data_IF_486022254574
#
_entry.id   IF_486022254574
#
_cell.length_a   1.000
_cell.length_b   1.000
_cell.length_c   1.000
_cell.angle_alpha   90.00
_cell.angle_beta   90.00
_cell.angle_gamma   90.00
#
_symmetry.space_group_name_H-M   'P 1'
#
loop_
_entity.id
_entity.type
_entity.pdbx_description
1 polymer ?
#
# COMPACT_ATOMS: atom_id res chain seq x y z
N UNK A 1 -5.10 -27.91 -4.10
CA UNK A 1 -3.72 -27.50 -4.43
C UNK A 1 -2.91 -26.96 -3.23
N UNK A 2 -2.02 -26.60 -3.42
CA UNK A 2 -0.92 -25.97 -2.61
C UNK A 2 -0.94 -24.49 -2.95
N UNK A 3 -1.30 -23.10 -2.33
CA UNK A 3 -0.74 -22.04 -2.70
C UNK A 3 -0.55 -20.61 -2.32
N UNK A 4 0.69 -20.37 -2.01
CA UNK A 4 1.79 -19.50 -1.93
C UNK A 4 1.23 -18.16 -2.27
N UNK A 5 1.20 -16.83 -1.43
CA UNK A 5 1.37 -15.81 -1.39
C UNK A 5 2.25 -15.41 -1.01
N UNK A 6 3.43 -14.42 -1.69
CA UNK A 6 4.87 -13.75 -1.42
C UNK A 6 4.73 -12.45 -1.96
N UNK A 7 4.82 -11.72 -0.40
CA UNK A 7 4.41 -10.73 -0.53
C UNK A 7 5.13 -10.02 0.72
N UNK A 8 5.36 -8.35 0.90
CA UNK A 8 5.46 -7.52 2.40
C UNK A 8 3.98 -8.06 2.97
N UNK A 9 4.54 -7.45 4.58
CA UNK A 9 3.39 -7.81 5.41
C UNK A 9 4.09 -7.39 6.97
N UNK A 10 5.45 -7.24 7.12
CA UNK A 10 6.05 -7.05 8.02
C UNK A 10 5.81 -5.48 9.04
N UNK A 11 6.38 -4.40 8.13
CA UNK A 11 5.95 -3.24 8.33
C UNK A 11 4.63 -2.79 9.26
N UNK A 12 4.95 -1.52 9.88
CA UNK A 12 3.88 -0.96 10.38
C UNK A 12 3.23 -0.07 9.95
N UNK A 13 3.29 -0.56 8.54
CA UNK A 13 2.27 0.08 6.92
C UNK A 13 0.66 -0.56 6.73
N UNK A 14 -0.18 0.14 7.21
CA UNK A 14 -1.59 -0.02 6.97
C UNK A 14 -1.65 -0.47 5.19
N UNK A 15 -1.43 -0.04 4.50
CA UNK A 15 -1.50 -0.12 3.25
C UNK A 15 -0.91 -1.69 2.71
N UNK A 16 0.45 -1.81 2.96
CA UNK A 16 1.32 -3.29 2.88
C UNK A 16 0.55 -4.26 3.30
N UNK A 17 0.13 -4.22 4.66
CA UNK A 17 -0.78 -5.46 5.45
C UNK A 17 -1.84 -5.76 4.73
N UNK A 18 -2.98 -4.43 4.17
CA UNK A 18 -3.90 -4.80 3.75
C UNK A 18 -3.95 -5.22 1.84
N UNK A 19 -3.01 -4.89 1.31
CA UNK A 19 -2.38 -5.55 0.01
C UNK A 19 -1.95 -7.28 0.42
N UNK A 20 -1.56 -7.67 1.13
CA UNK A 20 -1.51 -9.19 1.64
C UNK A 20 -2.62 -9.35 1.79
N UNK A 21 -3.56 -8.67 3.28
CA UNK A 21 -4.99 -9.34 3.20
C UNK A 21 -5.46 -9.62 2.11
N UNK A 22 -5.85 -8.21 1.16
CA UNK A 22 -6.74 -8.46 0.04
C UNK A 22 -6.35 -8.96 -1.16
N UNK A 23 -4.93 -9.74 -1.56
CA UNK A 23 -4.53 -10.92 -1.96
C UNK A 23 -5.37 -12.30 -1.69
N UNK A 24 -4.78 -12.27 -0.42
CA UNK A 24 -5.32 -13.36 0.22
C UNK A 24 -6.65 -14.06 0.03
N UNK A 25 -7.73 -12.79 0.56
CA UNK A 25 -8.76 -12.99 0.32
C UNK A 25 -9.43 -13.58 -0.95
N UNK A 26 -8.88 -12.72 -1.87
CA UNK A 26 -8.97 -12.80 -3.27
C UNK A 26 -8.63 -14.12 -3.87
N UNK A 27 -7.41 -14.39 -3.58
CA UNK A 27 -7.07 -15.83 -3.81
C UNK A 27 -8.26 -17.00 -3.35
N UNK A 28 -8.43 -16.85 -2.05
CA UNK A 28 -9.52 -17.78 -1.10
C UNK A 28 -10.53 -18.11 -1.81
N UNK A 29 -10.75 -16.83 -2.04
CA UNK A 29 -12.57 -16.88 -2.90
C UNK A 29 -12.97 -17.66 -4.32
N UNK A 30 -11.72 -17.57 -4.88
CA UNK A 30 -11.48 -18.31 -5.84
C UNK A 30 -10.91 -20.15 -5.83
N UNK A 31 -10.56 -19.84 -4.81
CA UNK A 31 -9.94 -21.65 -4.36
C UNK A 31 -9.82 -22.24 -2.98
N UNK A 32 -11.69 -22.06 -2.93
CA UNK A 32 -12.30 -22.02 -1.62
C UNK A 32 -11.92 -23.75 -1.41
N UNK A 33 -11.50 -24.59 -1.80
CA UNK A 33 -10.94 -25.95 -1.57
C UNK A 33 -9.50 -26.22 -1.11
N UNK A 34 -8.87 -25.22 -1.58
CA UNK A 34 -7.53 -25.04 -1.71
C UNK A 34 -6.86 -24.54 -0.35
N UNK A 35 -5.17 -25.16 -0.09
CA UNK A 35 -4.40 -24.61 1.04
C UNK A 35 -3.67 -23.06 0.40
N UNK A 36 -4.50 -22.23 1.14
CA UNK A 36 -4.22 -20.60 0.52
C UNK A 36 -3.51 -20.19 1.67
N UNK A 37 -2.26 -19.92 1.78
CA UNK A 37 -1.35 -19.09 2.73
C UNK A 37 -0.11 -18.19 2.47
N UNK A 38 -0.29 -17.03 3.49
CA UNK A 38 0.80 -16.22 2.84
C UNK A 38 2.21 -16.60 3.32
N UNK A 39 3.10 -17.02 2.75
CA UNK A 39 4.19 -17.49 2.93
C UNK A 39 5.27 -16.37 3.50
N UNK A 40 5.59 -16.84 4.86
CA UNK A 40 6.03 -15.91 5.80
C UNK A 40 7.13 -15.67 6.09
N UNK A 41 7.73 -14.94 4.66
CA UNK A 41 8.98 -14.48 4.48
C UNK A 41 9.33 -12.92 4.81
N UNK A 42 9.70 -12.89 5.24
CA UNK A 42 9.98 -11.28 5.74
C UNK A 42 11.97 -10.81 4.81
N UNK A 43 11.97 -10.45 4.78
CA UNK A 43 13.57 -10.27 4.70
C UNK A 43 13.55 -9.02 5.41
N UNK A 44 14.43 -9.51 6.92
CA UNK A 44 14.49 -8.95 7.54
C UNK A 44 15.21 -7.27 7.39
N UNK A 45 14.37 -6.19 7.86
CA UNK A 45 14.98 -4.85 7.66
C UNK A 45 15.53 -4.81 9.32
N UNK A 46 16.95 -4.00 9.14
CA UNK A 46 16.64 -3.39 11.06
C UNK A 46 15.64 -2.33 10.85
N UNK A 47 14.91 -2.72 11.70
CA UNK A 47 13.86 -1.57 12.11
C UNK A 47 14.86 -0.47 12.80
N UNK A 48 14.41 0.62 12.29
CA UNK A 48 15.12 1.70 12.02
C UNK A 48 14.94 1.89 13.85
N UNK A 49 16.08 2.32 14.60
CA UNK A 49 15.31 2.23 15.96
C UNK A 49 14.72 3.59 16.36
N UNK A 50 13.66 3.20 17.36
CA UNK A 50 12.68 4.69 17.08
C UNK A 50 13.55 5.42 17.36
N UNK A 51 13.36 6.99 16.64
CA UNK A 51 14.39 8.52 17.64
C UNK A 51 13.78 8.65 18.91
N UNK A 52 14.25 7.64 19.54
CA UNK A 52 13.89 8.40 21.17
C UNK A 52 14.35 9.78 22.12
N UNK A 53 14.79 9.99 20.73
CA UNK A 53 14.79 12.09 21.58
C UNK A 53 14.35 12.75 22.04
N UNK A 54 13.16 12.44 21.53
CA UNK A 54 11.85 13.37 21.18
C UNK A 54 10.54 12.32 21.66
N UNK A 55 10.47 11.51 21.89
CA UNK A 55 9.50 10.48 22.63
C UNK A 55 8.83 10.82 23.69
N UNK A 56 7.68 11.66 23.38
CA UNK A 56 6.79 11.41 24.72
C UNK A 56 6.03 10.78 25.11
N UNK A 57 5.56 10.29 26.23
CA UNK A 57 5.29 8.84 27.02
C UNK A 57 3.54 8.75 25.78
N UNK A 58 2.66 9.90 25.43
CA UNK A 58 1.95 9.74 24.43
C UNK A 58 2.27 8.74 23.12
N UNK A 59 3.51 9.30 22.51
CA UNK A 59 3.98 8.64 21.36
C UNK A 59 4.85 7.62 21.54
N UNK A 60 4.71 7.05 22.48
CA UNK A 60 5.63 5.25 23.21
C UNK A 60 4.06 4.65 22.90
N UNK A 61 3.04 5.39 23.54
CA UNK A 61 1.70 4.52 23.54
C UNK A 61 1.23 4.65 22.49
N UNK A 62 1.30 5.32 21.97
CA UNK A 62 0.79 4.98 20.46
C UNK A 62 1.44 4.10 19.91
N UNK A 63 2.63 3.78 19.63
CA UNK A 63 3.46 3.15 18.90
C UNK A 63 3.65 1.58 19.31
N UNK A 64 3.61 1.45 20.91
CA UNK A 64 3.02 0.06 21.40
C UNK A 64 1.75 -0.21 21.17
N UNK A 65 0.23 0.35 21.22
CA UNK A 65 -0.60 0.27 20.76
C UNK A 65 -0.70 -0.54 19.16
N UNK A 66 -0.18 0.32 18.70
CA UNK A 66 -0.20 0.14 17.00
C UNK A 66 0.58 -1.33 16.54
N UNK A 67 1.69 -1.68 17.67
CA UNK A 67 2.30 -2.49 17.17
C UNK A 67 1.70 -3.53 17.37
N UNK A 68 0.73 -3.78 18.44
CA UNK A 68 -0.18 -4.94 18.79
C UNK A 68 -1.41 -5.15 18.22
N UNK A 69 -1.68 -4.16 17.39
CA UNK A 69 -2.60 -4.41 16.64
C UNK A 69 -2.99 -4.87 15.35
N UNK A 70 -1.29 -4.21 15.14
CA UNK A 70 -0.65 -4.77 13.36
C UNK A 70 -0.36 -6.85 13.97
N UNK A 71 0.45 -6.84 14.98
CA UNK A 71 0.55 -8.50 15.46
C UNK A 71 -0.56 -9.06 15.30
N UNK A 72 -1.45 -9.04 16.44
CA UNK A 72 -2.84 -9.59 15.87
C UNK A 72 -3.50 -9.28 14.65
N UNK A 73 -3.50 -8.54 13.84
CA UNK A 73 -3.74 -8.59 12.37
C UNK A 73 -3.05 -9.66 11.63
N UNK A 74 -1.81 -9.61 11.70
CA UNK A 74 -1.22 -10.53 11.12
C UNK A 74 -1.28 -12.05 11.63
N UNK A 75 -1.66 -12.22 12.71
CA UNK A 75 -1.79 -13.31 12.99
C UNK A 75 -3.26 -14.13 13.12
N UNK A 76 -4.32 -13.12 13.25
CA UNK A 76 -5.67 -13.30 12.41
C UNK A 76 -5.99 -13.84 11.53
N UNK A 77 -5.56 -12.76 10.42
CA UNK A 77 -5.86 -12.59 8.96
C UNK A 77 -4.76 -13.20 8.47
N UNK A 78 -3.38 -13.22 8.55
CA UNK A 78 -2.38 -13.70 7.29
C UNK A 78 -1.75 -14.75 8.19
N UNK A 79 -2.22 -15.79 9.39
CA UNK A 79 -1.90 -16.45 9.88
C UNK A 79 -0.34 -16.71 10.33
N UNK A 80 0.20 -15.00 10.19
CA UNK A 80 1.60 -14.65 10.40
C UNK A 80 1.45 -14.37 12.08
N UNK A 81 2.89 -15.08 12.63
CA UNK A 81 3.30 -15.21 14.12
C UNK A 81 4.60 -14.87 14.11
N UNK A 82 5.62 -14.27 14.97
CA UNK A 82 6.73 -14.06 15.14
C UNK A 82 7.86 -15.07 15.79
N UNK A 83 6.87 -16.55 15.37
CA UNK A 83 7.65 -18.06 15.95
C UNK A 83 7.65 -18.76 14.93
N UNK A 84 6.73 -18.23 13.26
CA UNK A 84 6.90 -18.32 12.44
C UNK A 84 7.63 -17.52 11.02
N UNK A 85 8.00 -16.46 11.20
CA UNK A 85 8.58 -15.45 10.20
C UNK A 85 9.75 -16.03 9.95
N UNK A 86 10.12 -15.85 8.60
CA UNK A 86 11.18 -16.56 8.14
C UNK A 86 12.35 -15.25 7.80
N UNK A 87 13.04 -14.79 8.01
CA UNK A 87 14.55 -13.64 7.97
C UNK A 87 15.12 -13.96 6.63
N UNK A 88 15.61 -14.90 6.67
CA UNK A 88 16.50 -15.02 5.76
C UNK A 88 16.49 -15.50 4.11
N UNK A 89 17.19 -15.50 3.35
CA UNK A 89 16.48 -16.15 1.84
C UNK A 89 16.87 -17.42 1.93
N UNK A 90 18.02 -18.03 1.90
CA UNK A 90 18.00 -19.64 2.45
C UNK A 90 17.18 -20.46 3.06
N UNK A 91 16.52 -19.87 4.00
CA UNK A 91 15.40 -20.56 4.63
C UNK A 91 14.31 -20.44 4.35
N UNK A 92 14.15 -19.71 2.99
CA UNK A 92 12.77 -18.77 2.92
C UNK A 92 12.51 -19.86 1.37
N UNK A 93 13.65 -19.94 0.63
CA UNK A 93 13.72 -20.65 -0.25
C UNK A 93 14.01 -22.67 0.18
N UNK A 94 13.97 -23.11 1.15
CA UNK A 94 14.02 -23.89 1.75
C UNK A 94 12.63 -24.58 1.75
N UNK A 95 12.15 -23.51 2.78
CA UNK A 95 10.72 -23.81 3.01
C UNK A 95 9.93 -23.63 2.14
N UNK A 96 9.82 -22.50 1.21
CA UNK A 96 9.08 -23.01 -0.53
C UNK A 96 9.01 -24.49 -1.53
N UNK A 97 10.51 -24.74 -1.29
CA UNK A 97 10.61 -26.15 -1.53
C UNK A 97 10.36 -27.26 -0.80
N UNK A 98 9.89 -27.24 0.38
CA UNK A 98 10.07 -28.51 1.05
C UNK A 98 8.12 -28.24 0.96
N UNK A 99 7.20 -26.85 1.20
CA UNK A 99 5.70 -27.32 1.05
C UNK A 99 4.91 -27.50 -0.67
N UNK A 100 6.45 -27.13 -1.47
CA UNK A 100 6.11 -27.93 -2.27
C UNK A 100 5.05 -27.20 -3.02
N UNK A 101 4.58 -25.83 -3.47
CA UNK A 101 3.15 -25.62 -3.60
C UNK A 101 3.11 -25.32 -5.45
N UNK A 102 1.90 -25.77 -6.06
CA UNK A 102 1.56 -25.64 -6.93
C UNK A 102 1.24 -24.49 -7.91
N UNK A 103 0.98 -23.44 -6.74
CA UNK A 103 1.05 -21.59 -7.57
C UNK A 103 2.12 -20.59 -6.46
N UNK A 104 2.75 -20.00 -6.73
CA UNK A 104 2.95 -18.86 -6.40
C UNK A 104 2.39 -17.85 -7.15
N UNK A 105 1.66 -17.16 -6.28
CA UNK A 105 1.41 -15.40 -6.07
C UNK A 105 2.76 -14.78 -6.17
N UNK A 106 2.87 -13.51 -6.78
CA UNK A 106 4.49 -12.75 -6.07
C UNK A 106 3.20 -11.12 -6.17
N UNK A 107 3.50 -10.62 -4.75
CA UNK A 107 2.97 -9.64 -5.12
C UNK A 107 1.98 -9.10 -4.22
N UNK A 108 1.30 -7.91 -3.76
CA UNK A 108 1.89 -6.73 -4.31
C UNK A 108 2.77 -5.79 -4.03
N UNK A 109 2.96 -5.13 -4.06
CA UNK A 109 4.18 -3.81 -3.43
C UNK A 109 5.54 -3.92 -4.00
N UNK A 110 5.96 -3.21 -4.13
CA UNK A 110 7.72 -2.62 -4.22
C UNK A 110 8.90 -3.88 -4.02
N UNK A 111 8.13 -5.26 -4.16
CA UNK A 111 8.99 -6.66 -3.99
C UNK A 111 10.18 -6.74 -4.68
N UNK A 112 10.19 -6.24 -6.21
CA UNK A 112 10.96 -6.25 -7.49
C UNK A 112 12.28 -5.25 -7.11
N UNK A 113 12.12 -4.36 -6.09
CA UNK A 113 12.81 -3.41 -6.33
C UNK A 113 14.42 -3.74 -6.11
N UNK A 114 15.68 -3.23 -6.50
CA UNK A 114 17.23 -3.29 -6.49
C UNK A 114 17.82 -2.59 -5.42
N UNK A 115 17.28 -1.21 -5.04
CA UNK A 115 17.58 -0.10 -4.77
C UNK A 115 17.75 -1.02 -2.71
N UNK A 116 17.34 -1.68 -2.70
CA UNK A 116 17.14 -2.77 -1.37
C UNK A 116 18.09 -3.64 -1.39
N UNK A 117 19.04 -3.71 -2.08
CA UNK A 117 20.40 -4.54 -2.17
C UNK A 117 21.39 -3.71 -1.91
N UNK A 118 22.20 -4.44 -1.02
CA UNK A 118 23.78 -3.74 -0.33
C UNK A 118 24.54 -3.17 -1.74
N UNK A 119 25.19 -2.25 -2.03
CA UNK A 119 25.47 -1.56 -2.32
C UNK A 119 26.56 -2.21 -2.97
N UNK A 120 27.00 -1.90 -4.39
CA UNK A 120 27.79 -3.36 -5.53
C UNK A 120 27.11 -4.73 -5.46
N UNK A 121 26.42 -4.83 -4.99
CA UNK A 121 25.62 -6.49 -5.18
C UNK A 121 25.10 -6.65 -5.97
N UNK A 122 25.62 -7.36 -6.74
CA UNK A 122 24.89 -8.00 -8.63
C UNK A 122 23.89 -9.15 -8.35
N UNK A 123 23.20 -9.09 -7.31
CA UNK A 123 22.06 -10.16 -7.32
C UNK A 123 20.98 -9.43 -7.82
N UNK A 124 19.72 -9.96 -7.17
CA UNK A 124 18.16 -9.38 -7.81
C UNK A 124 17.59 -9.90 -6.36
N UNK A 125 16.32 -9.19 -6.18
CA UNK A 125 15.50 -9.30 -5.22
C UNK A 125 14.84 -10.90 -4.64
N UNK A 126 15.27 -11.30 -3.74
CA UNK A 126 14.83 -12.89 -3.78
C UNK A 126 13.09 -12.95 -4.26
N UNK A 127 12.45 -11.76 -4.27
CA UNK A 127 10.78 -12.20 -4.32
C UNK A 127 10.79 -12.37 -6.14
N UNK A 128 11.95 -12.52 -6.72
CA UNK A 128 11.90 -12.75 -8.31
C UNK A 128 11.93 -14.12 -8.23
N UNK A 129 12.05 -15.01 -7.16
CA UNK A 129 12.60 -16.20 -6.86
C UNK A 129 13.33 -17.11 -7.86
N UNK A 130 13.85 -18.16 -7.85
CA UNK A 130 14.59 -18.72 -8.54
C UNK A 130 13.95 -19.60 -9.64
N UNK A 131 14.90 -19.69 -10.66
CA UNK A 131 14.39 -20.38 -11.56
C UNK A 131 14.10 -22.16 -10.97
N UNK A 132 14.24 -22.77 -10.25
CA UNK A 132 14.52 -23.89 -9.78
C UNK A 132 13.47 -24.77 -8.63
N UNK A 133 12.49 -23.63 -8.32
CA UNK A 133 11.34 -23.66 -7.79
C UNK A 133 9.75 -23.73 -9.03
N UNK A 134 9.80 -25.29 -8.88
CA UNK A 134 8.72 -25.96 -10.09
C UNK A 134 7.39 -25.15 -10.05
N UNK A 135 7.35 -24.75 -8.97
CA UNK A 135 5.54 -24.12 -9.08
C UNK A 135 5.50 -23.27 -10.21
N UNK A 136 3.89 -23.01 -10.49
CA UNK A 136 3.93 -22.03 -11.69
C UNK A 136 3.68 -20.56 -10.82
N UNK A 137 4.39 -20.24 -10.88
CA UNK A 137 4.67 -18.34 -10.82
C UNK A 137 3.90 -17.51 -11.65
N UNK A 138 3.41 -16.60 -10.53
CA UNK A 138 2.58 -15.31 -10.94
C UNK A 138 3.02 -13.97 -10.38
N UNK A 139 3.38 -12.88 -11.28
CA UNK A 139 3.15 -11.58 -11.01
C UNK A 139 1.76 -10.90 -10.57
N UNK A 140 1.41 -10.33 -9.58
CA UNK A 140 0.22 -10.25 -9.04
C UNK A 140 0.49 -8.47 -8.35
N UNK A 141 0.30 -7.64 -8.99
CA UNK A 141 0.15 -6.43 -9.01
C UNK A 141 1.62 -5.50 -8.46
N UNK A 142 2.37 -6.73 -8.72
CA UNK A 142 4.29 -6.24 -8.35
C UNK A 142 4.20 -5.12 -8.72
N UNK A 143 5.46 -4.82 -8.37
CA UNK A 143 6.44 -3.57 -8.22
C UNK A 143 7.96 -3.54 -8.30
N UNK A 144 9.17 -2.97 -9.52
CA UNK A 144 10.00 -2.86 -9.61
C UNK A 144 10.57 -1.65 -8.62
N UNK A 145 9.33 -0.75 -8.70
CA UNK A 145 9.72 0.86 -8.26
C UNK A 145 10.59 1.87 -9.12
N UNK A 146 11.74 2.30 -8.68
CA UNK A 146 12.86 3.18 -9.57
C UNK A 146 13.98 1.85 -10.09
N UNK A 147 13.54 0.29 -10.55
CA UNK A 147 14.56 0.18 -11.22
C UNK A 147 14.71 0.01 -12.35
N UNK A 148 14.93 1.02 -13.59
CA UNK A 148 15.25 1.00 -14.49
C UNK A 148 16.24 -0.24 -15.12
N UNK A 149 16.39 -0.13 -16.73
CA UNK A 149 17.24 -1.56 -17.12
C UNK A 149 18.38 -0.92 -17.99
N UNK A 150 18.67 0.21 -17.69
CA UNK A 150 19.47 1.00 -18.12
C UNK A 150 21.07 0.90 -16.60
N UNK A 151 20.42 0.79 -15.64
CA UNK A 151 21.05 0.55 -14.48
C UNK A 151 21.43 -0.33 -14.02
N UNK A 152 21.41 -1.63 -14.91
CA UNK A 152 21.75 -2.90 -13.99
C UNK A 152 23.28 -3.38 -14.62
N UNK A 153 23.47 -4.42 -13.99
CA UNK A 153 24.82 -4.63 -14.22
C UNK A 153 24.73 -6.24 -15.10
N UNK A 154 25.40 -6.41 -16.06
CA UNK A 154 25.01 -7.52 -16.81
C UNK A 154 24.78 -8.98 -15.75
N UNK A 155 25.42 -9.26 -14.90
CA UNK A 155 24.96 -10.43 -13.83
C UNK A 155 23.38 -10.25 -13.58
N UNK A 156 22.86 -9.39 -13.05
CA UNK A 156 21.74 -9.15 -12.97
C UNK A 156 20.44 -8.88 -14.23
N UNK A 157 20.96 -9.02 -15.19
CA UNK A 157 20.40 -8.95 -16.49
C UNK A 157 20.03 -10.36 -16.50
N UNK A 158 21.25 -11.23 -16.54
CA UNK A 158 20.89 -12.42 -16.62
C UNK A 158 20.12 -13.50 -15.71
N UNK A 159 20.37 -12.66 -15.04
CA UNK A 159 19.31 -13.34 -13.67
C UNK A 159 18.08 -13.16 -14.01
N UNK A 160 17.93 -11.59 -13.87
CA UNK A 160 16.23 -11.78 -14.11
C UNK A 160 15.76 -12.08 -15.70
N UNK A 161 16.52 -11.90 -16.78
CA UNK A 161 16.34 -12.86 -17.98
C UNK A 161 15.66 -14.44 -17.11
N UNK A 162 16.94 -15.26 -16.78
CA UNK A 162 16.26 -16.52 -16.43
C UNK A 162 14.68 -16.53 -15.26
N UNK A 163 14.79 -15.33 -14.80
CA UNK A 163 13.97 -15.55 -13.54
C UNK A 163 12.57 -15.44 -14.61
N UNK A 164 12.41 -14.10 -15.21
CA UNK A 164 11.36 -14.16 -16.01
C UNK A 164 10.74 -14.84 -16.83
N UNK A 165 11.01 -15.98 -17.70
CA UNK A 165 10.92 -17.02 -18.38
C UNK A 165 10.24 -17.95 -17.52
N UNK A 166 10.33 -17.86 -16.24
CA UNK A 166 9.81 -18.73 -15.18
C UNK A 166 8.60 -18.30 -15.07
N UNK A 167 7.65 -17.29 -14.84
CA UNK A 167 6.81 -16.71 -14.94
C UNK A 167 5.70 -17.07 -16.13
N UNK A 168 4.58 -17.95 -15.35
CA UNK A 168 3.10 -17.81 -16.70
C UNK A 168 2.53 -16.60 -16.41
N UNK A 169 2.34 -15.98 -15.70
CA UNK A 169 1.54 -14.59 -15.90
C UNK A 169 1.85 -13.46 -15.28
N UNK A 170 2.07 -11.62 -15.91
CA UNK A 170 2.91 -10.65 -15.23
C UNK A 170 2.03 -9.54 -14.88
N UNK A 171 1.50 -9.61 -13.95
CA UNK A 171 0.25 -8.51 -13.92
C UNK A 171 1.00 -7.40 -12.95
N UNK A 172 1.65 -6.30 -13.67
CA UNK A 172 2.22 -5.13 -12.94
C UNK A 172 1.59 -4.32 -12.63
N UNK A 173 1.90 -3.26 -11.71
CA UNK A 173 1.45 -2.41 -10.98
C UNK A 173 1.63 -0.64 -11.89
N UNK A 174 2.60 -0.63 -12.37
CA UNK A 174 3.02 0.44 -12.40
C UNK A 174 3.81 0.38 -13.92
N UNK A 175 3.88 1.80 -14.61
CA UNK A 175 4.74 1.70 -15.90
C UNK A 175 6.61 1.30 -15.76
N UNK A 176 6.54 1.98 -14.85
CA UNK A 176 8.47 1.64 -13.65
C UNK A 176 8.74 -0.32 -14.54
N UNK A 177 7.59 -0.97 -14.20
CA UNK A 177 8.21 -2.09 -13.92
C UNK A 177 7.21 -2.64 -15.26
N UNK A 178 6.27 -1.89 -15.91
CA UNK A 178 6.25 -2.49 -17.17
C UNK A 178 7.16 -2.59 -17.99
N UNK A 179 8.01 -1.16 -18.20
CA UNK A 179 8.56 -0.82 -19.26
C UNK A 179 10.08 -1.88 -18.94
N UNK A 180 10.63 -2.26 -17.82
CA UNK A 180 11.63 -2.91 -17.08
C UNK A 180 11.20 -4.33 -18.19
N UNK A 181 9.92 -4.98 -17.29
CA UNK A 181 9.84 -6.35 -17.98
C UNK A 181 9.68 -6.25 -19.49
N UNK A 182 9.58 -5.31 -20.75
CA UNK A 182 9.68 -5.28 -21.85
C UNK A 182 10.59 -5.49 -22.76
N UNK A 183 12.10 -5.43 -21.71
CA UNK A 183 13.54 -5.78 -22.14
C UNK A 183 13.23 -6.96 -22.22
N UNK A 184 12.58 -7.92 -21.39
CA UNK A 184 13.02 -9.40 -21.11
C UNK A 184 11.49 -10.33 -22.05
N UNK A 185 10.59 -9.61 -22.08
CA UNK A 185 9.74 -10.34 -22.66
C UNK A 185 8.71 -9.46 -23.67
N UNK A 186 7.85 -10.27 -24.66
CA UNK A 186 6.66 -9.33 -25.25
C UNK A 186 6.10 -8.24 -24.89
N UNK A 187 5.24 -7.28 -25.11
CA UNK A 187 4.86 -6.38 -24.17
C UNK A 187 3.05 -7.06 -23.98
N UNK A 188 2.89 -7.10 -25.12
CA UNK A 188 1.45 -8.56 -24.84
C UNK A 188 1.13 -9.05 -23.78
N UNK A 189 2.57 -9.73 -23.04
CA UNK A 189 2.49 -10.63 -22.03
C UNK A 189 2.37 -10.18 -20.87
N UNK A 190 2.75 -8.68 -20.68
CA UNK A 190 2.32 -8.16 -19.77
C UNK A 190 1.25 -7.09 -19.35
N UNK A 191 0.95 -7.97 -18.55
CA UNK A 191 -0.43 -6.95 -18.23
C UNK A 191 -0.40 -5.81 -17.08
N UNK A 192 -0.86 -4.59 -17.45
CA UNK A 192 -1.24 -3.54 -16.16
C UNK A 192 -2.20 -3.85 -15.22
N UNK A 193 -2.13 -3.83 -14.17
CA UNK A 193 -3.19 -4.48 -12.98
C UNK A 193 -3.16 -3.51 -12.03
N UNK A 194 -4.22 -3.14 -11.66
CA UNK A 194 -4.47 -2.40 -10.08
C UNK A 194 -4.00 -2.88 -8.62
N UNK A 195 -3.93 -1.79 -7.92
CA UNK A 195 -3.66 -2.41 -6.50
C UNK A 195 -4.66 -3.27 -5.94
N UNK A 196 -4.39 -4.65 -5.45
CA UNK A 196 -5.72 -5.66 -4.82
C UNK A 196 -6.71 -4.96 -4.23
N UNK A 197 -6.04 -3.76 -3.42
CA UNK A 197 -6.75 -3.04 -1.94
C UNK A 197 -8.34 -2.41 -2.74
N UNK A 198 -8.86 -2.34 -4.28
CA UNK A 198 -9.73 -1.68 -4.45
C UNK A 198 -10.89 -3.52 -4.59
N UNK A 199 -10.16 -4.40 -4.55
CA UNK A 199 -10.99 -5.22 -4.65
C UNK A 199 -12.08 -5.87 -3.35
N UNK A 200 -10.72 -5.59 -2.07
CA UNK A 200 -11.41 -5.95 -0.78
C UNK A 200 -12.46 -5.16 -0.10
N UNK A 201 -13.44 -6.08 0.47
CA UNK A 201 -14.59 -5.17 1.04
C UNK A 201 -14.73 -4.46 1.92
N UNK A 202 -15.01 -3.34 2.49
CA UNK A 202 -14.66 -2.99 3.57
C UNK A 202 -15.80 -2.65 4.36
N UNK A 203 -15.48 -4.11 5.81
CA UNK A 203 -16.47 -4.08 6.66
C UNK A 203 -16.09 -3.36 7.81
N UNK A 204 -16.84 -2.42 7.96
CA UNK A 204 -17.27 -1.04 8.73
C UNK A 204 -17.25 -1.34 10.35
N UNK A 205 -17.71 -2.65 10.63
CA UNK A 205 -17.93 -2.96 12.19
C UNK A 205 -16.59 -3.28 13.26
N UNK A 206 -15.36 -3.28 11.95
CA UNK A 206 -14.05 -3.19 12.73
C UNK A 206 -13.97 -1.70 13.13
N UNK A 207 -14.54 -0.42 12.93
CA UNK A 207 -14.29 0.67 13.26
C UNK A 207 -15.22 1.40 13.79
N UNK A 208 -16.22 0.52 13.93
CA UNK A 208 -17.46 0.88 14.50
C UNK A 208 -17.38 0.25 16.23
N UNK A 209 -16.92 -0.63 16.36
CA UNK A 209 -16.55 -1.30 17.64
C UNK A 209 -15.45 -0.17 17.76
N UNK A 210 -14.47 -0.12 17.43
CA UNK A 210 -13.07 0.93 17.95
C UNK A 210 -13.76 2.13 18.48
N UNK A 211 -14.80 2.86 17.83
CA UNK A 211 -15.21 4.30 18.49
C UNK A 211 -16.07 4.05 19.37
N UNK A 212 -16.75 2.77 19.61
CA UNK A 212 -17.68 2.11 20.42
C UNK A 212 -17.01 2.35 21.97
N UNK A 213 -15.88 1.56 21.66
CA UNK A 213 -15.43 0.81 22.74
C UNK A 213 -13.89 2.13 23.66
N UNK A 214 -13.72 3.36 22.50
CA UNK A 214 -12.89 4.19 23.35
C UNK A 214 -13.61 5.31 23.47
N UNK A 215 -15.04 5.25 23.53
CA UNK A 215 -16.13 6.72 23.26
C UNK A 215 -15.80 7.99 22.42
N UNK A 216 -15.36 7.87 21.21
CA UNK A 216 -14.73 8.71 20.06
C UNK A 216 -16.35 8.28 19.46
N UNK A 217 -16.40 10.49 19.15
CA UNK A 217 -17.77 10.70 18.91
C UNK A 217 -16.85 11.49 17.43
N UNK A 218 -17.32 11.01 16.44
CA UNK A 218 -16.34 11.90 15.43
C UNK A 218 -17.60 12.90 14.59
N UNK A 219 -17.21 13.83 14.80
CA UNK A 219 -18.58 15.23 14.04
C UNK A 219 -18.81 15.14 11.98
N UNK A 220 -19.99 14.79 11.84
CA UNK A 220 -19.97 15.08 10.46
C UNK A 220 -18.96 15.72 9.79
N UNK A 221 -18.82 16.81 9.64
CA UNK A 221 -17.78 18.06 9.22
C UNK A 221 -16.61 17.81 10.38
N UNK A 222 -15.47 16.76 9.87
CA UNK A 222 -14.09 16.53 10.37
C UNK A 222 -13.37 16.52 8.54
N UNK A 223 -12.06 16.87 9.30
CA UNK A 223 -10.94 16.73 8.09
C UNK A 223 -9.73 15.77 8.84
N UNK A 224 -9.37 14.89 8.28
CA UNK A 224 -8.56 13.85 8.35
C UNK A 224 -7.05 14.32 8.11
N UNK A 225 -6.19 14.51 9.07
CA UNK A 225 -4.93 14.71 8.36
C UNK A 225 -3.80 13.27 8.94
N UNK A 226 -3.40 13.05 8.04
CA UNK A 226 -2.73 11.52 7.78
C UNK A 226 -1.02 11.85 7.48
N UNK A 227 -0.32 12.77 8.10
CA UNK A 227 0.73 14.03 7.73
C UNK A 227 1.90 13.56 8.59
N UNK A 228 3.36 13.68 8.10
CA UNK A 228 4.30 13.72 9.06
C UNK A 228 4.24 14.71 9.93
N UNK A 229 5.04 14.30 11.21
CA UNK A 229 5.03 14.89 12.43
C UNK A 229 5.54 15.86 12.66
N UNK A 230 6.53 16.23 11.09
CA UNK A 230 7.20 17.52 10.92
C UNK A 230 6.87 18.66 9.79
N UNK A 231 5.42 18.56 9.37
CA UNK A 231 5.22 19.36 8.49
C UNK A 231 4.79 20.71 9.53
N UNK A 232 5.12 21.97 9.33
CA UNK A 232 4.67 23.13 9.74
C UNK A 232 3.43 23.41 9.04
N UNK A 233 3.25 23.38 8.25
CA UNK A 233 1.79 24.19 7.72
C UNK A 233 0.37 23.24 8.26
N UNK A 234 0.70 22.06 8.80
CA UNK A 234 -0.28 21.63 9.99
C UNK A 234 -1.60 22.51 10.74
N UNK A 235 -0.28 22.62 11.56
CA UNK A 235 -0.96 24.27 12.65
C UNK A 235 -1.94 25.26 12.02
N UNK A 236 -1.41 25.60 11.08
CA UNK A 236 -1.82 27.09 10.45
C UNK A 236 -3.39 26.68 9.42
N UNK A 237 -3.19 25.31 8.82
CA UNK A 237 -4.38 24.94 8.36
C UNK A 237 -5.32 24.39 8.88
N UNK A 238 -4.94 23.58 10.25
CA UNK A 238 -6.13 23.13 11.60
C UNK A 238 -6.42 24.24 11.90
N UNK A 239 -6.13 25.44 12.39
CA UNK A 239 -6.74 26.33 12.92
C UNK A 239 -7.92 27.25 11.86
N UNK A 240 -7.47 27.42 10.59
CA UNK A 240 -8.05 28.02 9.62
C UNK A 240 -10.08 27.33 9.36
N UNK A 241 -9.33 25.86 8.97
CA UNK A 241 -10.30 25.28 9.73
C UNK A 241 -11.39 25.00 10.34
N UNK A 242 -11.04 24.94 11.88
CA UNK A 242 -12.26 25.12 12.92
C UNK A 242 -12.45 26.76 12.98
N UNK A 243 -12.17 27.71 12.60
CA UNK A 243 -12.63 28.86 12.51
C UNK A 243 -14.16 28.59 11.24
N UNK A 244 -13.99 27.66 10.47
CA UNK A 244 -15.04 27.24 10.06
C UNK A 244 -15.92 26.02 10.24
N UNK A 245 -15.39 25.95 11.14
CA UNK A 245 -16.41 24.85 12.08
C UNK A 245 -16.00 23.41 11.64
N UNK A 246 -15.24 23.41 11.13
CA UNK A 246 -14.18 21.68 10.84
C UNK A 246 -13.75 21.26 12.36
N UNK A 247 -13.89 19.80 12.32
CA UNK A 247 -13.29 19.16 13.97
C UNK A 247 -12.03 18.72 12.93
N UNK A 248 -10.73 18.70 13.56
CA UNK A 248 -9.28 18.48 13.14
C UNK A 248 -9.02 16.96 13.45
N UNK A 249 -8.95 15.96 12.67
CA UNK A 249 -8.77 14.46 13.06
C UNK A 249 -7.17 14.27 12.62
N UNK A 250 -6.86 13.10 13.90
CA UNK A 250 -5.19 12.65 13.09
C UNK A 250 -4.85 11.29 13.65
N UNK A 251 -4.57 10.49 12.53
CA UNK A 251 -4.61 9.38 12.95
C UNK A 251 -2.92 8.83 13.89
N UNK A 252 -2.37 9.52 13.76
CA UNK A 252 -1.55 10.15 15.16
C UNK A 252 -1.04 11.05 16.10
N UNK A 253 -0.51 10.71 17.06
CA UNK A 253 -0.04 11.91 18.14
C UNK A 253 0.28 13.43 17.39
N UNK A 254 -0.30 14.11 17.56
CA UNK A 254 -0.27 15.54 16.89
C UNK A 254 -0.76 16.70 17.40
N UNK A 255 -0.38 17.81 17.81
CA UNK A 255 -0.60 18.88 18.76
C UNK A 255 -2.04 20.22 18.17
N UNK A 256 -2.14 19.41 17.19
CA UNK A 256 -2.86 20.49 16.37
C UNK A 256 -4.25 19.67 16.32
N UNK A 257 -4.36 18.26 16.46
CA UNK A 257 -5.32 17.53 15.97
C UNK A 257 -6.69 18.15 17.33
N UNK A 258 -7.60 17.75 16.87
CA UNK A 258 -8.95 18.20 18.06
C UNK A 258 -9.07 16.24 18.45
N UNK A 259 -9.18 15.59 17.64
CA UNK A 259 -9.20 13.81 17.75
C UNK A 259 -8.09 13.29 17.24
N UNK A 260 -7.64 12.33 18.10
CA UNK A 260 -6.63 11.46 17.51
C UNK A 260 -7.19 9.85 17.55
N UNK A 261 -6.79 9.68 16.69
CA UNK A 261 -7.11 8.04 16.85
C UNK A 261 -6.04 7.23 17.21
N UNK A 262 -5.99 6.90 17.63
CA UNK A 262 -4.52 6.02 18.72
C UNK A 262 -4.49 4.72 18.18
N UNK A 263 -3.77 4.31 17.86
CA UNK A 263 -3.49 2.52 17.38
C UNK A 263 -4.45 1.77 16.39
N UNK A 264 -4.95 2.08 15.68
CA UNK A 264 -5.82 1.52 14.69
C UNK A 264 -4.93 0.48 14.14
N UNK A 265 -6.42 -0.47 14.21
CA UNK A 265 -5.55 -1.65 13.00
C UNK A 265 -5.85 -1.80 11.72
N UNK A 266 -5.02 -2.32 10.55
CA UNK A 266 -5.16 -2.02 9.25
C UNK A 266 -6.44 -2.11 9.01
N UNK A 267 -7.71 -2.66 9.45
CA UNK A 267 -9.27 -2.81 9.14
C UNK A 267 -10.02 -1.30 9.81
N UNK A 268 -9.60 -1.51 10.90
CA UNK A 268 -10.12 -0.19 11.85
C UNK A 268 -9.42 1.30 10.64
N UNK A 269 -8.71 1.64 10.20
CA UNK A 269 -8.11 2.15 9.50
C UNK A 269 -8.61 2.44 8.07
N UNK A 270 -9.06 1.14 7.57
CA UNK A 270 -9.46 1.06 6.01
C UNK A 270 -11.09 1.49 6.39
N UNK A 271 -11.83 1.39 7.16
CA UNK A 271 -13.44 1.96 7.53
C UNK A 271 -13.67 3.48 7.98
N UNK A 272 -12.27 4.08 8.78
CA UNK A 272 -12.45 5.05 9.37
C UNK A 272 -12.40 6.00 8.45
N UNK A 273 -12.29 6.01 7.04
CA UNK A 273 -11.83 7.41 6.20
C UNK A 273 -13.79 7.60 6.34
N UNK A 274 -14.59 7.11 6.29
CA UNK A 274 -15.92 7.22 6.33
C UNK A 274 -16.39 8.46 6.74
N UNK A 275 -15.81 8.89 8.12
CA UNK A 275 -16.24 9.37 8.98
C UNK A 275 -15.69 11.16 8.62
N UNK A 276 -14.88 11.22 7.47
CA UNK A 276 -14.31 12.06 7.09
C UNK A 276 -15.25 12.96 5.92
N UNK A 277 -15.27 14.71 5.87
CA UNK A 277 -15.53 15.25 4.74
C UNK A 277 -14.08 15.09 3.98
N UNK A 278 -12.72 15.45 4.45
CA UNK A 278 -11.54 15.13 3.13
C UNK A 278 -10.47 14.58 4.42
N UNK A 279 -9.80 13.90 3.84
CA UNK A 279 -8.04 13.71 4.63
C UNK A 279 -7.19 13.84 3.05
N UNK A 280 -5.96 15.01 4.10
CA UNK A 280 -4.93 14.98 3.83
C UNK A 280 -4.00 14.74 4.06
N UNK A 281 -3.27 13.40 3.23
CA UNK A 281 -2.38 12.66 3.19
C UNK A 281 -1.30 12.93 2.06
N UNK A 282 -0.29 11.99 2.51
CA UNK A 282 0.99 11.67 1.66
C UNK A 282 1.27 10.42 1.22
N UNK A 283 -0.04 9.67 1.62
CA UNK A 283 0.06 8.17 1.15
C UNK A 283 -0.58 7.59 0.13
N UNK A 284 -0.19 6.51 -0.68
CA UNK A 284 -0.94 6.54 -1.79
C UNK A 284 -1.98 5.22 -1.12
N UNK A 285 -1.98 4.63 -0.28
CA UNK A 285 -2.64 3.62 0.30
C UNK A 285 -4.02 4.41 0.35
N UNK A 286 -3.47 5.27 1.92
CA UNK A 286 -4.40 6.43 2.02
C UNK A 286 -5.85 7.27 1.19
N UNK A 287 -4.99 7.26 -0.18
CA UNK A 287 -5.58 7.87 -1.01
C UNK A 287 -6.95 7.01 -1.75
N UNK A 288 -6.28 5.67 -2.18
CA UNK A 288 -7.15 4.49 -1.82
C UNK A 288 -8.58 4.11 -1.19
N UNK A 289 -8.14 4.10 0.17
CA UNK A 289 -8.84 4.31 1.05
C UNK A 289 -10.10 5.26 1.46
N UNK A 290 -9.52 6.35 1.05
CA UNK A 290 -10.64 7.46 0.94
C UNK A 290 -11.15 7.68 -0.24
N UNK A 291 -11.02 7.55 -1.62
CA UNK A 291 -11.44 7.10 -2.39
C UNK A 291 -12.56 5.88 -2.58
N UNK A 292 -12.21 4.97 -1.62
CA UNK A 292 -13.06 3.30 -1.62
C UNK A 292 -14.25 4.00 -0.84
N UNK A 293 -14.13 4.93 0.46
CA UNK A 293 -15.05 5.16 1.00
C UNK A 293 -15.92 6.48 0.85
N UNK A 294 -15.72 6.57 -0.37
CA UNK A 294 -16.44 8.00 -1.19
C UNK A 294 -16.09 9.21 -0.52
N UNK A 295 -14.92 9.59 -0.06
CA UNK A 295 -14.31 10.60 0.83
C UNK A 295 -13.56 11.08 -0.07
N UNK A 296 -13.08 12.87 -0.39
CA UNK A 296 -12.04 13.18 -0.69
C UNK A 296 -10.65 12.73 -0.35
N UNK A 297 -9.56 12.95 -1.21
CA UNK A 297 -8.01 13.12 -0.89
C UNK A 297 -7.82 14.33 -1.05
N UNK A 298 -7.16 14.43 -0.46
CA UNK A 298 -6.01 15.76 -1.02
C UNK A 298 -4.43 15.22 -0.74
N UNK A 299 -4.12 14.56 -1.51
CA UNK A 299 -2.45 13.97 -1.71
C UNK A 299 -1.69 15.11 -1.72
N UNK A 300 0.29 14.89 -1.18
CA UNK A 300 0.95 15.73 -1.64
C UNK A 300 2.15 14.81 -1.56
N UNK A 301 3.35 15.13 -2.53
CA UNK A 301 4.53 14.59 -2.39
C UNK A 301 5.50 15.91 -1.61
N UNK A 302 5.85 15.28 -0.69
CA UNK A 302 6.71 15.45 0.09
C UNK A 302 7.89 15.36 0.46
N UNK A 303 8.83 14.26 -0.92
CA UNK A 303 10.02 13.55 -0.93
C UNK A 303 10.26 13.12 -2.39
N UNK A 304 11.32 13.65 -3.02
CA UNK A 304 11.42 13.63 -4.45
C UNK A 304 11.88 12.21 -4.43
N UNK A 305 12.55 11.23 -3.20
CA UNK A 305 12.84 10.11 -3.53
C UNK A 305 11.20 9.07 -3.70
N UNK A 306 10.26 9.33 -3.50
CA UNK A 306 8.66 8.65 -4.06
C UNK A 306 8.34 8.80 -5.74
N UNK A 307 9.23 10.04 -6.59
CA UNK A 307 8.64 10.44 -7.89
C UNK A 307 9.77 8.84 -8.61
N UNK A 308 8.77 9.06 -9.90
CA UNK A 308 9.78 7.87 -10.74
C UNK A 308 10.42 8.58 -11.41
N UNK A 309 11.59 7.78 -12.00
CA UNK A 309 12.58 8.68 -12.95
C UNK A 309 11.76 9.52 -14.28
N UNK A 310 10.38 9.39 -14.35
CA UNK A 310 9.61 9.62 -15.30
C UNK A 310 8.78 11.18 -14.44
N UNK A 311 9.28 11.43 -13.12
CA UNK A 311 9.00 12.89 -12.74
C UNK A 311 7.43 12.31 -11.84
N UNK A 312 6.77 11.33 -11.86
CA UNK A 312 5.12 11.44 -11.50
C UNK A 312 5.60 10.37 -10.48
N UNK A 313 4.65 10.92 -9.56
CA UNK A 313 4.85 10.04 -7.92
C UNK A 313 4.02 9.10 -8.39
N UNK A 314 3.98 7.74 -7.44
CA UNK A 314 2.61 6.76 -7.12
C UNK A 314 1.29 7.51 -6.81
N UNK A 315 1.48 8.04 -6.54
CA UNK A 315 0.16 9.41 -5.91
C UNK A 315 -0.20 10.65 -6.98
N UNK A 316 0.55 10.63 -8.10
CA UNK A 316 0.18 11.66 -8.52
C UNK A 316 -0.70 10.66 -9.81
N UNK A 317 -0.15 9.78 -10.37
CA UNK A 317 -0.15 8.87 -11.37
C UNK A 317 -2.10 7.96 -10.30
N UNK A 318 -2.34 7.90 -9.48
CA UNK A 318 -3.39 7.75 -9.10
C UNK A 318 -4.25 8.99 -9.18
N UNK A 319 -3.87 9.76 -8.63
CA UNK A 319 -4.82 10.86 -9.13
C UNK A 319 -5.64 10.98 -10.38
N UNK A 320 -4.45 11.00 -11.24
CA UNK A 320 -4.40 11.05 -12.94
C UNK A 320 -5.73 10.34 -13.39
N UNK A 321 -5.01 8.96 -12.95
CA UNK A 321 -6.19 7.92 -13.37
C UNK A 321 -7.81 7.81 -13.08
N UNK A 322 -8.16 8.63 -11.74
CA UNK A 322 -9.17 8.96 -11.43
C UNK A 322 -9.58 10.19 -11.94
N UNK A 323 -8.91 10.83 -12.54
CA UNK A 323 -9.34 12.29 -13.24
C UNK A 323 -9.44 13.24 -11.71
N UNK A 324 -8.62 13.57 -11.14
CA UNK A 324 -8.56 14.35 -9.74
C UNK A 324 -7.92 15.43 -9.92
N UNK A 325 -6.75 15.24 -11.25
CA UNK A 325 -5.14 15.71 -11.26
C UNK A 325 -5.88 17.25 -11.98
N UNK A 326 -5.56 18.18 -11.46
CA UNK A 326 -4.41 18.53 -10.74
C UNK A 326 -4.75 19.13 -9.18
N UNK A 327 -6.31 19.15 -8.95
CA UNK A 327 -6.49 19.75 -8.00
C UNK A 327 -6.67 19.07 -6.36
N UNK A 328 -6.49 17.54 -6.54
CA UNK A 328 -6.37 16.51 -5.55
C UNK A 328 -5.31 16.18 -5.15
N UNK A 329 -4.37 16.96 -5.72
CA UNK A 329 -2.41 16.76 -5.12
C UNK A 329 -1.66 17.76 -5.04
N UNK A 330 -0.74 18.48 -4.14
CA UNK A 330 0.57 19.34 -4.32
C UNK A 330 1.48 18.05 -4.23
N UNK A 331 1.87 18.25 -5.53
CA UNK A 331 3.22 17.71 -5.86
C UNK A 331 4.91 18.57 -6.21
N UNK A 332 3.97 19.59 -6.19
CA UNK A 332 5.39 20.70 -6.25
C UNK A 332 6.01 21.29 -5.21
N UNK A 333 6.80 20.63 -4.39
CA UNK A 333 7.69 21.35 -3.49
C UNK A 333 7.56 22.64 -2.62
N UNK A 334 7.33 23.69 -3.75
CA UNK A 334 7.32 25.01 -3.39
C UNK A 334 6.46 25.58 -2.67
N UNK A 335 5.00 24.19 -3.40
CA UNK A 335 3.39 24.56 -2.51
C UNK A 335 3.08 24.18 -1.26
N UNK A 336 3.64 23.15 -0.87
CA UNK A 336 3.96 23.02 1.08
C UNK A 336 4.00 23.50 1.70
N UNK A 337 2.84 24.78 1.78
CA UNK A 337 2.81 25.93 2.59
C UNK A 337 0.77 25.77 2.64
N UNK A 338 0.64 26.41 4.36
CA UNK A 338 -0.23 26.44 4.60
C UNK A 338 -1.40 26.89 3.25
N UNK A 339 -1.35 28.29 3.00
CA UNK A 339 -2.12 28.91 1.76
C UNK A 339 -2.66 27.97 0.63
N UNK A 340 -1.91 26.67 0.08
CA UNK A 340 -2.38 26.03 -0.89
C UNK A 340 -2.90 24.85 -0.62
N UNK A 341 -2.54 24.55 0.57
CA UNK A 341 -3.49 23.38 1.48
C UNK A 341 -4.34 23.83 1.41
N UNK A 342 -4.94 25.21 1.83
CA UNK A 342 -6.17 26.36 2.24
C UNK A 342 -6.99 25.73 1.01
N UNK A 343 -6.48 26.48 -0.26
CA UNK A 343 -7.33 26.98 -1.18
C UNK A 343 -7.49 25.72 -1.82
N UNK A 344 -6.50 24.86 -2.07
CA UNK A 344 -6.94 23.21 -2.39
C UNK A 344 -8.61 22.20 -1.49
N UNK A 345 -8.31 22.43 -0.66
CA UNK A 345 -9.04 21.47 0.46
C UNK A 345 -10.25 22.56 0.38
N UNK A 346 -10.46 23.69 0.08
CA UNK A 346 -12.04 24.95 -0.14
C UNK A 346 -12.81 24.19 -1.31
N UNK A 347 -11.66 24.04 -2.32
CA UNK A 347 -12.25 24.09 -3.64
C UNK A 347 -12.54 22.28 -3.76
N UNK A 348 -12.00 21.50 -3.10
CA UNK A 348 -12.52 20.28 -2.80
C UNK A 348 -13.81 20.02 -2.49
N UNK A 349 -13.77 20.59 -0.73
CA UNK A 349 -14.99 20.51 -0.33
C UNK A 349 -16.51 20.57 -1.25
N UNK A 350 -15.97 21.84 -2.02
CA UNK A 350 -16.81 22.39 -3.18
C UNK A 350 -17.30 21.52 -4.05
N UNK A 351 -16.85 20.73 -4.69
CA UNK A 351 -16.34 19.86 -5.78
C UNK A 351 -16.95 18.70 -6.09
N UNK A 352 -16.05 17.89 -4.91
CA UNK A 352 -15.83 16.71 -4.91
C UNK A 352 -17.27 15.58 -4.90
N UNK A 353 -18.46 16.16 -4.35
CA UNK A 353 -19.80 15.47 -4.30
C UNK A 353 -20.34 15.15 -6.30
N UNK A 354 -19.76 15.95 -7.04
CA UNK A 354 -20.18 15.88 -8.23
C UNK A 354 -19.42 14.67 -8.99
N UNK A 355 -18.23 14.29 -8.30
CA UNK A 355 -17.86 13.39 -8.88
C UNK A 355 -17.76 11.75 -8.35
N UNK A 356 -18.67 11.49 -7.12
CA UNK A 356 -18.63 10.43 -6.52
C UNK A 356 -19.02 9.54 -6.99
N UNK A 357 -19.90 9.20 -8.46
CA UNK A 357 -20.51 8.11 -9.31
C UNK A 357 -19.56 7.46 -10.09
N UNK A 358 -18.82 8.84 -10.55
CA UNK A 358 -17.66 8.52 -11.17
C UNK A 358 -16.48 7.86 -10.80
N UNK A 359 -16.44 7.92 -9.59
CA UNK A 359 -14.90 7.68 -8.78
C UNK A 359 -15.50 6.16 -8.08
N UNK A 360 -16.68 5.75 -8.01
CA UNK A 360 -17.17 4.78 -7.17
C UNK A 360 -17.14 3.61 -8.91
N UNK A 361 -17.61 4.07 -9.86
CA UNK A 361 -17.55 3.12 -11.22
C UNK A 361 -16.45 2.83 -11.22
N UNK A 362 -15.29 3.66 -11.30
CA UNK A 362 -13.60 3.32 -11.30
C UNK A 362 -12.93 2.30 -10.43
N UNK A 363 -13.69 2.41 -9.26
CA UNK A 363 -13.45 1.26 -8.35
C UNK A 363 -13.66 0.09 -8.65
N UNK A 364 -15.08 0.01 -9.18
CA UNK A 364 -15.08 -0.97 -9.59
C UNK A 364 -15.08 -1.24 -10.75
N UNK A 365 -14.61 -0.81 -11.74
CA UNK A 365 -13.45 -1.27 -12.56
C UNK A 365 -11.90 -1.46 -12.26
N UNK A 366 -11.21 -1.45 -11.42
CA UNK A 366 -10.22 -1.56 -10.66
C UNK A 366 -10.08 -2.61 -9.86
N UNK A 367 -11.53 -3.26 -9.57
CA UNK A 367 -11.61 -4.64 -8.57
C UNK A 367 -11.56 -5.30 -9.52
N UNK A 368 -12.77 -5.12 -10.55
CA UNK A 368 -12.80 -6.26 -11.95
C UNK A 368 -11.58 -6.74 -13.35
N UNK A 369 -10.82 -5.31 -12.91
CA UNK A 369 -9.61 -5.95 -13.84
C UNK A 369 -8.58 -6.55 -12.65
N UNK A 370 -8.22 -6.39 -11.41
CA UNK A 370 -7.19 -7.28 -10.62
C UNK A 370 -7.94 -8.36 -10.40
N UNK A 371 -9.31 -8.70 -9.95
CA UNK A 371 -9.67 -10.24 -10.23
C UNK A 371 -9.85 -10.84 -11.40
N UNK A 372 -10.02 -10.20 -12.71
CA UNK A 372 -10.12 -10.73 -13.89
C UNK A 372 -8.39 -11.47 -14.64
N UNK A 373 -7.48 -10.72 -13.73
CA UNK A 373 -6.18 -10.96 -14.52
C UNK A 373 -6.14 -12.40 -13.25
N UNK A 374 -6.65 -12.23 -12.19
CA UNK A 374 -6.76 -13.30 -10.98
C UNK A 374 -7.28 -14.65 -12.06
N UNK A 375 -8.27 -14.36 -12.18
CA UNK A 375 -8.64 -15.39 -12.89
C UNK A 375 -8.41 -16.35 -14.09
N UNK A 376 -7.72 -15.05 -15.04
CA UNK A 376 -7.00 -15.86 -16.23
C UNK A 376 -5.98 -16.66 -15.69
N UNK A 377 -4.83 -15.96 -14.85
CA UNK A 377 -3.55 -17.25 -14.18
C UNK A 377 -4.00 -18.15 -13.97
N UNK A 378 -5.38 -18.34 -13.50
CA UNK A 378 -5.90 -20.05 -12.76
C UNK A 378 -5.94 -20.78 -13.93
N UNK A 379 -6.67 -20.65 -15.24
CA UNK A 379 -6.84 -21.26 -16.14
C UNK A 379 -5.51 -21.38 -17.27
N UNK A 380 -4.37 -21.02 -17.64
CA UNK A 380 -3.56 -21.27 -17.97
C UNK A 380 -2.08 -21.64 -17.43
#
# INVERSE_FOLDING_TARGET
MKIGILTYYGDLNCGTNLQAYATLVAVRQRHPQDDVEVIPFHAFRPQRKPYLSNATLQSLLYDWRRIQQYNRFKKEFLGITKDNIIADIKSALHFIKERNYDIIYIGADTLLELDRLPQGCHDISAYWLSPDIKAKKVLLAASCKNTEYDTLSKPQIEKLSAAIKGFSGLGVRDITTYNLLSHFVDREQIEMIPDPTFSLPIDYSHIERYLQKNKIDIPKRSICFHTYRTDSWCSEVAAHFREKGFTIVSLRPAPWADIILNGLSPLEQLGVYRYFSLIVTHRFHDTIFALKNGIAPLTYVSDSSYTTTLGNSKCSSLIEDFNLYPQHIIDNPSELKARYFIERIEAILNSFDSRKEAIEHKIQSCAQAYLGFLDKSLTD
#
